data_IF_042095211412
#
_entry.id   IF_042095211412
#
_cell.length_a   1.000
_cell.length_b   1.000
_cell.length_c   1.000
_cell.angle_alpha   90.00
_cell.angle_beta   90.00
_cell.angle_gamma   90.00
#
_symmetry.space_group_name_H-M   'P 1'
#
loop_
_entity.id
_entity.type
_entity.pdbx_description
1 polymer ?
#
# COMPACT_ATOMS: atom_id res chain seq x y z
N UNK A 1 -21.29 17.87 3.26
CA UNK A 1 -20.03 17.25 3.55
C UNK A 1 -19.85 16.22 3.31
N UNK A 2 -18.73 15.68 2.97
CA UNK A 2 -18.02 13.88 2.92
C UNK A 2 -17.17 14.03 3.87
N UNK A 3 -17.33 13.31 5.55
CA UNK A 3 -16.31 13.16 5.51
C UNK A 3 -15.98 11.65 5.50
N UNK A 4 -14.37 11.62 5.19
CA UNK A 4 -13.29 10.16 5.19
C UNK A 4 -12.39 10.32 5.70
N UNK A 5 -11.97 8.51 5.77
CA UNK A 5 -10.70 8.51 6.96
C UNK A 5 -10.00 7.74 6.17
N UNK A 6 -8.40 7.61 6.78
CA UNK A 6 -7.79 6.50 6.34
C UNK A 6 -7.18 6.12 7.61
N UNK A 7 -7.24 4.50 8.12
CA UNK A 7 -7.28 4.03 9.39
C UNK A 7 -6.33 2.96 9.53
N UNK A 8 -5.11 3.14 9.04
CA UNK A 8 -3.82 2.45 9.27
C UNK A 8 -3.81 1.73 10.38
N UNK A 9 -2.86 1.14 10.90
CA UNK A 9 -2.44 0.46 12.22
C UNK A 9 -1.56 1.14 13.13
N UNK A 10 -1.05 2.18 12.84
CA UNK A 10 -0.32 3.12 13.95
C UNK A 10 -1.85 4.07 14.20
N UNK A 11 -1.62 4.55 12.56
CA UNK A 11 -2.62 5.96 12.63
C UNK A 11 -3.70 6.27 12.07
N UNK A 12 -4.70 7.33 12.34
CA UNK A 12 -5.67 7.46 11.25
C UNK A 12 -5.66 8.65 10.89
N UNK A 13 -6.06 9.22 9.78
CA UNK A 13 -6.28 10.38 9.12
C UNK A 13 -7.38 10.25 8.68
N UNK A 14 -8.51 11.76 9.39
CA UNK A 14 -9.39 11.70 8.96
C UNK A 14 -10.01 13.27 8.33
N UNK A 15 -10.61 13.34 6.92
CA UNK A 15 -10.92 14.66 6.70
C UNK A 15 -11.96 15.06 6.14
N UNK A 16 -12.94 16.09 6.06
CA UNK A 16 -13.48 17.05 5.45
C UNK A 16 -13.71 17.54 4.42
N UNK A 17 -14.61 16.80 3.48
CA UNK A 17 -14.75 17.67 1.97
C UNK A 17 -16.40 18.11 1.58
N UNK A 18 -15.87 19.13 0.69
CA UNK A 18 -17.01 19.43 0.32
C UNK A 18 -17.80 18.51 -1.41
N UNK A 19 -18.64 18.52 -1.42
CA UNK A 19 -18.84 17.63 -3.03
C UNK A 19 -19.81 18.27 -3.89
N UNK A 20 -18.19 19.20 -4.41
CA UNK A 20 -18.34 20.54 -5.32
C UNK A 20 -17.58 19.73 -6.86
N UNK A 21 -18.37 20.36 -7.56
CA UNK A 21 -18.03 19.79 -8.86
C UNK A 21 -17.67 18.37 -9.06
N UNK A 22 -16.72 18.15 -10.42
CA UNK A 22 -16.33 17.04 -11.12
C UNK A 22 -15.97 15.56 -9.67
N UNK A 23 -14.96 16.51 -8.50
CA UNK A 23 -14.10 16.01 -7.29
C UNK A 23 -14.25 16.49 -6.07
N UNK A 24 -14.22 15.70 -5.18
CA UNK A 24 -14.72 16.23 -3.57
C UNK A 24 -13.12 17.20 -3.26
N UNK A 25 -13.68 18.35 -2.59
CA UNK A 25 -12.35 19.41 -2.37
C UNK A 25 -11.77 19.01 -0.95
N UNK A 26 -10.59 19.59 -0.06
CA UNK A 26 -10.74 18.85 0.97
C UNK A 26 -10.71 20.23 1.60
N UNK A 27 -11.63 20.64 2.84
CA UNK A 27 -11.46 21.64 3.55
C UNK A 27 -10.96 21.37 4.35
N UNK A 28 -10.77 20.14 5.42
CA UNK A 28 -9.88 20.17 6.51
C UNK A 28 -9.24 18.56 6.75
N UNK A 29 -8.21 18.41 7.27
CA UNK A 29 -7.71 16.99 7.24
C UNK A 29 -7.29 16.97 8.73
N UNK A 30 -7.07 16.12 9.26
CA UNK A 30 -6.08 15.61 10.84
C UNK A 30 -5.90 14.93 10.86
N UNK A 31 -4.35 14.64 11.44
CA UNK A 31 -3.64 12.94 11.86
C UNK A 31 -3.52 12.66 12.95
N UNK A 32 -4.24 11.87 13.37
CA UNK A 32 -4.34 10.77 15.27
C UNK A 32 -3.46 9.80 15.04
N UNK A 33 -2.69 9.69 16.23
CA UNK A 33 -2.10 8.95 16.28
C UNK A 33 -3.02 7.49 17.34
N UNK A 34 -3.33 6.16 17.12
CA UNK A 34 -4.41 5.47 17.03
C UNK A 34 -4.20 4.91 18.84
N UNK A 35 -2.53 4.82 19.42
CA UNK A 35 -3.00 4.65 20.72
C UNK A 35 -2.96 5.27 21.76
N UNK A 36 -3.57 6.26 21.28
CA UNK A 36 -3.96 7.75 21.79
C UNK A 36 -5.48 7.82 21.87
N UNK A 37 -6.34 6.81 21.83
CA UNK A 37 -7.73 6.12 21.62
C UNK A 37 -8.41 5.21 21.76
N UNK A 38 -9.36 5.39 22.42
CA UNK A 38 -9.80 3.65 22.53
C UNK A 38 -10.73 3.09 21.50
N UNK A 39 -11.25 3.89 20.31
CA UNK A 39 -12.04 3.16 19.07
C UNK A 39 -12.15 4.46 18.27
N UNK A 40 -12.88 4.36 17.13
CA UNK A 40 -12.82 5.46 16.17
C UNK A 40 -14.05 6.68 16.36
N UNK A 41 -14.92 6.49 17.00
CA UNK A 41 -15.37 7.39 17.98
C UNK A 41 -15.06 8.33 18.64
N UNK A 42 -14.28 8.13 19.34
CA UNK A 42 -13.39 8.81 20.23
C UNK A 42 -12.59 10.19 19.11
N UNK A 43 -11.73 9.23 18.30
CA UNK A 43 -11.43 10.09 17.08
C UNK A 43 -11.47 10.84 16.34
N UNK A 44 -13.43 10.56 15.90
CA UNK A 44 -14.44 11.25 15.32
C UNK A 44 -14.85 12.51 16.15
N UNK A 45 -14.70 12.16 17.53
CA UNK A 45 -15.62 13.38 18.50
C UNK A 45 -14.44 14.43 18.44
N UNK A 46 -13.41 13.99 18.29
CA UNK A 46 -12.14 15.06 18.60
C UNK A 46 -12.39 15.94 16.92
N UNK A 47 -12.54 15.34 16.09
CA UNK A 47 -11.90 15.98 15.10
C UNK A 47 -13.55 16.33 13.96
N UNK A 48 -14.89 15.90 14.49
CA UNK A 48 -15.80 16.60 13.60
C UNK A 48 -16.59 17.41 14.54
N UNK A 49 -16.83 18.91 14.29
CA UNK A 49 -17.26 19.83 15.14
C UNK A 49 -18.46 19.91 15.96
N UNK A 50 -18.66 19.87 17.05
CA UNK A 50 -19.92 19.71 17.94
C UNK A 50 -20.99 20.38 17.08
N UNK A 51 -22.04 19.68 16.57
CA UNK A 51 -23.17 20.15 15.15
C UNK A 51 -22.85 20.65 14.53
N UNK A 52 -21.78 19.44 13.46
CA UNK A 52 -21.42 19.20 12.41
C UNK A 52 -22.65 18.18 12.04
N UNK A 53 -23.46 18.76 11.44
CA UNK A 53 -25.02 17.69 10.72
C UNK A 53 -25.03 17.80 9.48
N UNK A 54 -24.38 18.67 8.51
CA UNK A 54 -24.20 18.37 7.23
C UNK A 54 -23.14 17.08 6.57
N UNK A 55 -23.39 16.54 6.85
CA UNK A 55 -22.37 14.74 6.58
C UNK A 55 -23.54 14.15 6.28
N UNK A 56 -23.20 14.73 4.52
CA UNK A 56 -24.14 13.48 3.68
C UNK A 56 -23.29 12.21 3.61
N UNK A 57 -22.21 11.84 3.20
CA UNK A 57 -21.73 10.53 3.00
C UNK A 57 -20.63 10.26 4.12
N UNK A 58 -19.88 9.15 4.59
CA UNK A 58 -18.85 8.82 5.46
C UNK A 58 -18.62 7.68 4.44
N UNK A 59 -16.78 7.41 4.07
CA UNK A 59 -16.43 6.98 3.51
C UNK A 59 -14.77 6.41 4.09
N UNK A 60 -15.06 4.99 4.60
CA UNK A 60 -12.99 5.00 5.30
C UNK A 60 -12.69 4.04 4.45
N UNK A 61 -10.91 4.30 4.28
CA UNK A 61 -10.37 3.32 4.05
C UNK A 61 -9.96 2.66 5.36
N UNK A 62 -10.03 0.98 5.46
CA UNK A 62 -9.31 0.39 6.49
C UNK A 62 -8.19 -0.42 6.37
N UNK A 63 -7.33 -0.61 6.95
CA UNK A 63 -6.88 -1.61 7.26
C UNK A 63 -7.25 -3.05 7.68
N UNK A 64 -7.84 -3.56 6.65
CA UNK A 64 -8.22 -4.83 7.41
C UNK A 64 -9.69 -5.52 5.88
N UNK A 65 -10.31 -6.86 6.25
CA UNK A 65 -10.91 -6.99 5.49
C UNK A 65 -12.64 -6.83 5.96
N UNK A 66 -13.11 -6.11 4.85
CA UNK A 66 -14.44 -5.54 5.47
C UNK A 66 -15.53 -6.69 4.56
N UNK A 67 -16.28 -6.83 5.81
CA UNK A 67 -17.64 -7.75 5.26
C UNK A 67 -18.52 -7.29 5.59
N UNK A 68 -20.00 -7.15 4.72
CA UNK A 68 -21.07 -6.50 4.86
C UNK A 68 -21.39 -5.53 6.11
N UNK A 69 -20.26 -4.46 5.54
CA UNK A 69 -20.11 -3.71 6.23
C UNK A 69 -19.58 -3.03 7.82
N UNK A 70 -18.84 -4.31 7.81
CA UNK A 70 -18.12 -4.31 9.52
C UNK A 70 -16.63 -4.47 8.95
N UNK A 71 -16.03 -4.48 10.16
CA UNK A 71 -14.28 -4.59 9.87
C UNK A 71 -13.74 -4.75 11.87
N UNK A 72 -13.36 -5.61 11.79
CA UNK A 72 -12.26 -5.70 12.99
C UNK A 72 -10.95 -5.46 12.87
N UNK A 73 -10.45 -4.47 13.39
CA UNK A 73 -8.75 -4.26 13.07
C UNK A 73 -8.23 -4.81 14.06
N UNK A 74 -7.67 -6.31 13.99
CA UNK A 74 -7.18 -6.38 14.94
C UNK A 74 -6.02 -6.04 15.63
N UNK A 75 -4.75 -5.53 15.21
CA UNK A 75 -3.80 -4.50 15.75
C UNK A 75 -4.37 -3.44 16.39
N UNK A 76 -5.30 -2.58 16.13
CA UNK A 76 -5.83 -1.73 17.35
C UNK A 76 -7.22 -2.50 18.53
N UNK A 77 -7.70 -3.56 17.91
CA UNK A 77 -9.11 -3.92 18.73
C UNK A 77 -10.26 -3.22 18.66
N UNK A 78 -10.17 -2.30 17.52
CA UNK A 78 -11.14 -1.47 16.83
C UNK A 78 -12.83 -2.36 15.99
N UNK A 79 -13.52 -2.15 16.43
CA UNK A 79 -14.90 -2.46 15.45
C UNK A 79 -15.28 -1.64 14.93
N UNK A 80 -15.98 -1.14 13.76
CA UNK A 80 -16.55 0.01 13.04
C UNK A 80 -17.52 -0.97 12.09
N UNK A 81 -18.36 -0.58 12.48
CA UNK A 81 -19.74 -1.19 11.76
C UNK A 81 -20.16 0.51 11.35
N UNK A 82 -20.56 -0.06 9.79
CA UNK A 82 -21.32 0.94 8.84
C UNK A 82 -23.10 1.72 9.98
N UNK A 83 -23.34 0.32 10.33
CA UNK A 83 -24.69 0.89 10.45
C UNK A 83 -24.70 1.90 12.05
N UNK A 84 -23.82 1.73 13.01
CA UNK A 84 -23.15 2.81 13.51
C UNK A 84 -23.32 3.96 13.48
N UNK A 85 -22.42 3.85 12.50
CA UNK A 85 -21.81 5.01 11.81
C UNK A 85 -22.61 6.01 10.80
N UNK A 86 -23.83 5.27 10.05
CA UNK A 86 -24.84 5.56 9.80
C UNK A 86 -25.70 6.42 10.71
N UNK A 87 -25.96 5.96 11.78
CA UNK A 87 -26.62 6.63 13.24
C UNK A 87 -26.07 7.89 13.78
N UNK A 88 -24.91 8.02 13.76
CA UNK A 88 -24.51 9.09 14.22
C UNK A 88 -24.18 10.30 13.28
N UNK A 89 -24.27 9.89 12.21
CA UNK A 89 -24.28 11.05 11.10
C UNK A 89 -26.04 11.17 10.37
N UNK A 90 -27.07 10.79 11.15
CA UNK A 90 -28.19 11.43 10.91
C UNK A 90 -28.61 10.90 9.83
N UNK A 91 -28.34 9.41 9.02
CA UNK A 91 -29.01 8.45 7.89
C UNK A 91 -27.65 8.73 6.97
N UNK A 92 -26.52 9.24 7.01
CA UNK A 92 -25.66 9.32 5.84
C UNK A 92 -25.41 8.23 5.23
N UNK A 93 -25.10 8.57 3.76
CA UNK A 93 -24.19 6.99 3.08
C UNK A 93 -22.86 6.87 3.46
N UNK A 94 -22.90 5.53 3.77
CA UNK A 94 -21.67 5.06 4.75
C UNK A 94 -20.95 3.55 4.09
N UNK A 95 -19.97 4.15 3.36
CA UNK A 95 -19.27 2.74 2.83
C UNK A 95 -17.55 2.59 3.54
N UNK A 96 -17.32 1.09 4.10
CA UNK A 96 -16.30 1.09 4.29
C UNK A 96 -15.63 0.31 2.93
N UNK A 97 -14.34 0.55 2.97
CA UNK A 97 -13.27 0.32 1.82
C UNK A 97 -11.98 -0.54 2.66
N UNK A 98 -11.32 -1.57 1.83
CA UNK A 98 -9.89 -1.74 2.47
C UNK A 98 -9.27 -0.63 1.80
N UNK A 99 -8.21 -0.40 2.31
CA UNK A 99 -7.00 0.64 2.69
C UNK A 99 -6.46 0.28 0.99
N UNK A 100 -6.32 -0.69 0.98
CA UNK A 100 -5.82 -0.83 -1.00
C UNK A 100 -6.73 -0.57 -2.21
N UNK A 101 -7.80 -0.44 -1.22
CA UNK A 101 -9.74 -0.25 -2.48
C UNK A 101 -9.17 0.80 -2.41
N UNK A 102 -9.50 1.61 -1.38
CA UNK A 102 -9.37 3.35 -0.79
C UNK A 102 -8.28 4.04 -1.74
N UNK A 103 -6.72 3.66 -1.75
CA UNK A 103 -5.59 4.13 -2.37
C UNK A 103 -5.71 3.91 -3.57
N UNK A 104 -6.46 2.69 -4.75
CA UNK A 104 -6.61 2.63 -5.77
C UNK A 104 -7.75 4.05 -6.49
N UNK A 105 -8.70 3.97 -5.68
CA UNK A 105 -9.41 5.07 -5.90
C UNK A 105 -8.94 6.51 -5.75
N UNK A 106 -7.68 6.85 -5.05
CA UNK A 106 -7.41 7.70 -4.95
C UNK A 106 -5.89 8.05 -6.01
N UNK A 107 -6.03 7.53 -6.48
CA UNK A 107 -5.14 7.25 -8.12
C UNK A 107 -5.04 8.17 -9.17
N UNK A 108 -6.62 8.66 -9.12
CA UNK A 108 -7.44 9.41 -9.84
C UNK A 108 -7.25 11.47 -9.52
N UNK A 109 -6.63 11.22 -8.33
CA UNK A 109 -6.30 12.67 -7.60
C UNK A 109 -4.64 13.03 -7.53
N UNK A 110 -4.39 12.16 -8.06
CA UNK A 110 -2.48 12.26 -8.02
C UNK A 110 -2.16 13.40 -9.26
N UNK A 111 -1.81 13.81 -8.51
CA UNK A 111 -0.80 15.34 -9.72
C UNK A 111 0.65 14.47 -9.83
N UNK A 112 1.58 15.41 -10.57
CA UNK A 112 3.23 15.00 -11.20
C UNK A 112 4.16 15.15 -10.21
N UNK A 113 3.61 15.95 -9.01
CA UNK A 113 4.00 16.35 -7.14
C UNK A 113 4.01 15.25 -6.65
N UNK A 114 3.22 14.37 -6.65
CA UNK A 114 2.98 13.26 -5.81
C UNK A 114 3.19 11.92 -6.12
N UNK A 115 4.11 11.90 -7.50
CA UNK A 115 4.43 11.36 -7.56
C UNK A 115 6.37 10.86 -8.14
N UNK A 116 6.68 9.89 -8.14
CA UNK A 116 8.15 9.78 -8.51
C UNK A 116 7.85 8.41 -9.62
N UNK A 117 8.68 9.22 -11.41
CA UNK A 117 8.36 8.01 -12.24
C UNK A 117 9.95 7.36 -12.06
N UNK A 118 9.48 6.08 -11.74
CA UNK A 118 10.33 5.00 -12.17
C UNK A 118 10.80 4.64 -13.72
N UNK A 119 9.56 4.89 -14.44
CA UNK A 119 9.74 4.48 -15.92
C UNK A 119 8.74 5.51 -16.56
N UNK A 120 9.54 6.34 -17.12
CA UNK A 120 7.81 7.04 -18.00
C UNK A 120 7.09 6.25 -19.06
N UNK A 121 7.54 5.18 -19.78
CA UNK A 121 6.34 4.41 -20.45
C UNK A 121 5.90 5.03 -21.64
N UNK A 122 4.66 4.33 -22.20
CA UNK A 122 3.98 4.94 -23.29
C UNK A 122 2.35 4.89 -22.20
N UNK A 123 2.10 6.17 -21.68
CA UNK A 123 0.68 6.00 -21.12
C UNK A 123 -0.44 5.95 -22.27
N UNK A 124 -1.15 5.05 -21.95
CA UNK A 124 -2.42 5.11 -22.41
C UNK A 124 -3.75 5.67 -21.31
N UNK A 125 -4.43 6.55 -22.36
CA UNK A 125 -5.53 7.00 -21.67
C UNK A 125 -6.41 6.21 -21.32
N UNK A 126 -7.15 5.98 -20.14
CA UNK A 126 -8.31 4.81 -19.72
C UNK A 126 -7.66 3.96 -19.42
N UNK A 127 -6.57 3.47 -19.96
CA UNK A 127 -6.31 2.11 -19.84
C UNK A 127 -6.00 1.45 -18.65
N UNK A 128 -5.77 -0.38 -18.31
CA UNK A 128 -6.06 -0.70 -16.90
C UNK A 128 -5.07 0.31 -16.05
N UNK A 129 -4.94 0.64 -15.21
CA UNK A 129 -4.09 0.35 -13.84
C UNK A 129 -3.45 -0.62 -12.90
N UNK A 130 -2.44 -0.67 -12.72
CA UNK A 130 -2.70 -1.59 -11.60
C UNK A 130 -1.68 -0.82 -10.31
N UNK A 131 -2.25 -0.99 -9.28
CA UNK A 131 -1.82 -0.84 -7.72
C UNK A 131 -1.26 -2.13 -6.87
N UNK A 132 0.09 -1.68 -6.52
CA UNK A 132 0.88 -2.76 -5.64
C UNK A 132 1.44 -2.12 -4.18
N UNK A 133 1.03 -2.14 -3.32
CA UNK A 133 1.01 -1.49 -1.80
C UNK A 133 1.65 -2.36 -0.62
N UNK A 134 3.43 -2.02 -0.65
CA UNK A 134 3.93 -3.05 0.13
C UNK A 134 4.19 -2.09 1.82
N UNK A 135 3.59 -2.58 2.47
CA UNK A 135 3.42 -2.34 4.07
C UNK A 135 3.54 -3.15 4.87
N UNK A 136 2.54 -3.51 6.02
CA UNK A 136 2.68 -4.92 6.61
C UNK A 136 2.27 -5.71 6.30
N UNK A 137 1.61 -5.89 4.90
CA UNK A 137 1.49 -6.60 4.34
C UNK A 137 1.74 -6.38 2.99
N UNK A 138 1.26 -7.55 1.63
CA UNK A 138 1.07 -6.48 0.51
C UNK A 138 -0.43 -6.80 -0.05
N UNK A 139 -0.65 -5.57 -0.37
CA UNK A 139 -1.86 -5.41 -1.22
C UNK A 139 -1.65 -5.08 -2.64
N UNK A 140 -2.93 -5.55 -3.23
CA UNK A 140 -3.21 -5.65 -4.93
C UNK A 140 -4.08 -4.82 -5.45
N UNK A 141 -4.53 -4.18 -6.18
CA UNK A 141 -5.90 -3.53 -6.99
C UNK A 141 -5.93 -3.45 -8.46
N UNK A 142 -6.49 -3.38 -9.08
CA UNK A 142 -6.67 -2.82 -10.42
C UNK A 142 -7.37 -1.58 -10.67
N UNK A 143 -7.73 -1.15 -11.31
CA UNK A 143 -8.56 -0.02 -11.73
C UNK A 143 -9.00 0.63 -13.22
N UNK A 144 -10.05 -0.09 -13.26
CA UNK A 144 -10.20 0.09 -14.67
C UNK A 144 -11.35 0.96 -15.35
N UNK A 145 -10.97 1.72 -16.26
CA UNK A 145 -11.95 3.23 -16.79
C UNK A 145 -13.02 2.76 -17.82
N UNK A 146 -14.28 3.34 -17.09
CA UNK A 146 -15.45 2.91 -18.32
C UNK A 146 -16.26 4.19 -18.49
N UNK A 147 -15.90 5.27 -19.51
CA UNK A 147 -16.23 6.86 -19.59
C UNK A 147 -15.79 7.52 -18.64
N UNK A 148 -16.52 8.22 -17.63
CA UNK A 148 -16.00 8.87 -16.48
C UNK A 148 -15.82 8.00 -15.05
N UNK A 149 -16.55 7.19 -15.40
CA UNK A 149 -16.15 5.85 -14.14
C UNK A 149 -15.22 5.11 -14.20
N UNK A 150 -14.37 5.09 -12.80
CA UNK A 150 -13.39 4.35 -12.33
C UNK A 150 -13.96 3.37 -11.60
N UNK A 151 -13.87 1.95 -12.09
CA UNK A 151 -14.16 0.75 -11.21
C UNK A 151 -12.91 0.13 -10.50
N UNK A 152 -12.94 -0.07 -9.49
CA UNK A 152 -11.85 -0.73 -8.59
C UNK A 152 -11.76 -2.14 -8.55
N UNK A 153 -10.84 -2.71 -8.29
CA UNK A 153 -10.91 -4.19 -8.18
C UNK A 153 -9.80 -4.42 -7.02
N UNK A 154 -10.44 -4.40 -5.81
CA UNK A 154 -9.48 -4.82 -4.77
C UNK A 154 -9.39 -6.36 -5.34
N UNK A 155 -7.87 -7.10 -4.24
CA UNK A 155 -7.72 -8.46 -4.41
C UNK A 155 -6.51 -8.67 -3.24
N UNK A 156 -7.24 -10.10 -2.65
CA UNK A 156 -6.32 -10.80 -1.81
C UNK A 156 -4.75 -11.46 -2.13
N UNK A 157 -4.64 -10.74 -3.24
CA UNK A 157 -3.39 -11.53 -4.78
C UNK A 157 -1.94 -11.78 -3.79
N UNK A 158 -1.86 -10.01 -2.34
CA UNK A 158 -0.69 -10.95 -1.84
C UNK A 158 -0.58 -12.30 -0.93
N UNK A 159 -1.76 -13.01 -1.09
CA UNK A 159 -1.81 -13.87 -0.05
C UNK A 159 -1.77 -15.16 -1.79
N UNK A 160 -1.11 -14.91 -2.77
CA UNK A 160 -0.87 -16.25 -3.95
C UNK A 160 0.44 -16.35 -3.34
N UNK A 161 1.15 -17.52 -4.08
CA UNK A 161 2.20 -18.40 -3.92
C UNK A 161 3.27 -17.43 -4.54
N UNK A 162 4.58 -16.97 -3.49
CA UNK A 162 5.52 -16.44 -4.20
C UNK A 162 5.96 -16.91 -5.31
N UNK A 163 6.18 -16.55 -6.30
CA UNK A 163 6.82 -17.22 -7.39
C UNK A 163 8.19 -16.92 -7.67
N UNK A 164 9.15 -17.46 -7.64
CA UNK A 164 10.75 -17.01 -7.49
C UNK A 164 11.02 -17.31 -9.27
N UNK A 165 11.93 -15.89 -9.44
CA UNK A 165 12.17 -15.69 -10.57
C UNK A 165 13.72 -16.01 -11.18
N UNK A 166 14.32 -15.90 -10.49
CA UNK A 166 16.48 -16.17 -10.11
C UNK A 166 16.12 -17.24 -8.80
N UNK A 167 17.63 -17.93 -9.27
CA UNK A 167 18.49 -18.98 -7.97
C UNK A 167 18.57 -17.83 -6.58
N UNK A 168 18.38 -17.57 -6.23
CA UNK A 168 18.80 -16.91 -5.09
C UNK A 168 17.15 -16.75 -4.63
N UNK A 169 16.46 -16.54 -5.36
CA UNK A 169 14.59 -16.47 -4.82
C UNK A 169 14.48 -17.65 -4.76
N UNK A 170 14.70 -19.22 -5.53
CA UNK A 170 14.21 -20.46 -5.25
C UNK A 170 15.32 -20.98 -3.84
N UNK A 171 16.39 -20.30 -3.88
CA UNK A 171 16.70 -20.50 -2.34
C UNK A 171 16.18 -19.69 -1.15
N UNK A 172 15.78 -18.61 -1.11
CA UNK A 172 14.76 -17.87 -0.42
C UNK A 172 13.81 -18.73 -0.16
N UNK A 173 12.83 -19.18 -1.00
CA UNK A 173 12.19 -20.05 -1.32
C UNK A 173 11.95 -20.73 -0.42
N UNK A 174 12.95 -22.27 -0.52
CA UNK A 174 13.29 -23.22 0.30
C UNK A 174 13.33 -22.88 1.96
N UNK A 175 14.32 -21.83 2.25
CA UNK A 175 14.32 -21.38 3.08
C UNK A 175 13.21 -21.00 3.81
N UNK A 176 12.49 -19.92 3.71
CA UNK A 176 10.86 -19.96 4.16
C UNK A 176 9.80 -20.72 4.19
N UNK A 177 9.96 -21.92 3.49
CA UNK A 177 9.02 -22.99 3.16
C UNK A 177 9.20 -23.92 4.82
N UNK A 178 10.45 -24.06 5.40
CA UNK A 178 10.85 -24.51 6.68
C UNK A 178 9.58 -23.73 7.75
N UNK A 179 9.40 -22.75 7.71
CA UNK A 179 8.76 -21.81 8.25
C UNK A 179 7.59 -21.96 8.54
N UNK A 180 7.01 -21.57 6.50
CA UNK A 180 5.67 -21.17 6.08
C UNK A 180 5.80 -21.87 5.10
N UNK A 181 3.86 -22.48 5.27
CA UNK A 181 3.74 -23.59 4.01
C UNK A 181 2.28 -23.44 3.81
N UNK A 182 2.05 -22.83 2.45
CA UNK A 182 2.94 -22.00 1.27
C UNK A 182 3.46 -20.60 1.66
N UNK A 183 4.21 -20.07 0.96
CA UNK A 183 4.59 -19.38 1.22
C UNK A 183 4.27 -18.11 0.10
N UNK A 184 3.89 -17.13 0.89
CA UNK A 184 3.06 -15.93 -0.04
C UNK A 184 3.63 -15.13 -0.72
N UNK A 185 3.18 -13.95 -1.08
CA UNK A 185 3.71 -13.10 -2.03
C UNK A 185 4.12 -11.72 -0.54
N UNK A 186 3.31 -11.95 0.22
CA UNK A 186 2.92 -11.14 1.58
C UNK A 186 3.76 -11.31 2.81
N UNK A 187 4.47 -12.95 2.60
CA UNK A 187 5.42 -13.35 3.64
C UNK A 187 6.61 -12.43 3.56
N UNK A 188 6.85 -12.20 1.91
CA UNK A 188 8.33 -11.61 1.31
C UNK A 188 8.15 -10.27 1.08
N UNK A 189 7.15 -9.97 0.85
CA UNK A 189 6.87 -8.49 0.10
C UNK A 189 6.31 -7.67 1.17
N UNK A 190 6.94 -7.28 2.65
CA UNK A 190 5.96 -6.85 3.23
C UNK A 190 7.19 -6.51 4.71
N UNK A 191 6.87 -5.67 5.45
CA UNK A 191 7.95 -5.39 6.48
C UNK A 191 8.26 -6.25 7.40
N UNK A 192 7.77 -7.42 7.94
CA UNK A 192 8.31 -8.57 8.18
C UNK A 192 8.90 -9.64 6.98
N UNK A 193 8.79 -9.46 5.94
CA UNK A 193 9.15 -9.93 4.58
C UNK A 193 10.74 -9.74 4.56
N UNK A 194 11.39 -8.09 4.53
CA UNK A 194 12.13 -7.94 5.02
C UNK A 194 13.36 -8.47 5.56
N UNK A 195 12.08 -8.29 6.64
CA UNK A 195 13.05 -8.91 8.01
C UNK A 195 14.01 -10.58 8.05
N UNK A 196 13.00 -11.52 7.12
CA UNK A 196 13.11 -12.86 6.62
C UNK A 196 13.78 -12.96 5.96
N UNK A 197 13.80 -11.71 4.67
CA UNK A 197 15.18 -11.85 3.78
C UNK A 197 16.67 -11.66 4.36
N UNK A 198 16.74 -10.65 5.47
CA UNK A 198 17.70 -10.41 6.28
C UNK A 198 18.42 -11.58 7.02
N UNK A 199 17.30 -12.17 7.37
CA UNK A 199 17.42 -13.74 8.41
C UNK A 199 18.15 -14.70 7.44
N UNK A 200 17.39 -14.59 6.10
CA UNK A 200 18.10 -15.72 4.74
C UNK A 200 19.46 -15.28 4.41
N UNK A 201 19.64 -13.81 4.35
CA UNK A 201 21.51 -13.30 3.80
C UNK A 201 22.16 -13.79 4.71
N UNK A 202 21.92 -13.04 6.13
CA UNK A 202 22.53 -13.64 7.33
C UNK A 202 23.30 -15.15 7.23
N UNK A 203 22.00 -15.80 7.60
CA UNK A 203 22.12 -17.46 7.81
C UNK A 203 23.06 -17.78 6.41
N UNK A 204 23.14 -17.75 5.39
CA UNK A 204 24.18 -17.27 4.73
C UNK A 204 25.64 -17.25 4.31
N UNK A 205 25.85 -16.21 4.79
CA UNK A 205 26.68 -15.63 5.84
C UNK A 205 27.22 -14.91 6.76
N UNK A 206 27.08 -15.61 7.67
CA UNK A 206 26.75 -15.54 9.47
C UNK A 206 28.11 -14.17 9.62
N UNK A 207 29.43 -14.10 8.99
CA UNK A 207 30.59 -13.74 9.26
C UNK A 207 30.62 -12.43 9.43
N UNK A 208 29.20 -12.09 8.32
CA UNK A 208 29.10 -10.12 8.34
C UNK A 208 28.24 -9.33 8.97
N UNK A 209 27.57 -10.40 9.37
CA UNK A 209 27.07 -10.06 10.94
C UNK A 209 27.66 -9.13 11.73
N UNK A 210 26.94 -7.58 11.59
CA UNK A 210 27.23 -6.91 12.70
C UNK A 210 26.28 -6.81 14.17
N UNK A 211 26.95 -7.05 14.95
CA UNK A 211 26.20 -7.37 16.44
C UNK A 211 25.77 -6.17 16.88
N UNK A 212 25.48 -4.86 16.92
CA UNK A 212 25.32 -3.80 16.75
C UNK A 212 23.79 -3.02 16.21
N UNK A 213 24.07 -3.75 14.48
CA UNK A 213 22.68 -3.71 13.46
C UNK A 213 21.44 -5.32 13.94
N UNK A 214 22.38 -6.13 14.62
CA UNK A 214 21.60 -7.21 15.01
C UNK A 214 20.75 -7.16 16.37
N UNK A 215 21.50 -6.30 17.81
CA UNK A 215 20.96 -5.83 18.30
C UNK A 215 19.70 -4.63 18.39
N UNK A 216 19.81 -4.13 17.39
CA UNK A 216 18.99 -3.02 16.96
C UNK A 216 17.58 -4.08 16.27
N UNK A 217 17.58 -4.88 15.28
CA UNK A 217 16.34 -5.55 14.70
C UNK A 217 15.85 -6.07 15.64
N UNK A 218 16.43 -6.49 16.54
CA UNK A 218 16.09 -8.07 17.86
C UNK A 218 15.11 -6.61 18.75
N UNK A 219 15.16 -5.10 18.69
CA UNK A 219 14.75 -4.63 19.84
C UNK A 219 13.50 -3.45 19.16
N UNK A 220 13.97 -3.42 18.00
CA UNK A 220 13.46 -2.26 17.26
C UNK A 220 12.24 -2.88 16.10
N UNK A 221 11.62 -1.82 15.38
CA UNK A 221 11.22 -2.12 14.32
C UNK A 221 12.30 -2.37 12.80
N UNK A 222 12.43 -4.43 12.81
CA UNK A 222 13.31 -4.66 11.84
C UNK A 222 13.40 -4.39 10.40
N UNK A 223 12.10 -4.52 10.06
CA UNK A 223 12.40 -3.93 8.34
C UNK A 223 12.50 -1.97 8.40
N UNK A 224 12.54 -1.41 9.40
CA UNK A 224 13.15 0.30 9.57
C UNK A 224 14.79 0.20 9.91
N UNK A 225 15.06 -0.66 10.91
CA UNK A 225 16.53 -0.56 10.59
C UNK A 225 17.05 -1.03 9.83
N UNK A 226 16.85 -2.34 8.97
CA UNK A 226 17.24 -2.96 8.00
C UNK A 226 17.45 -1.96 6.92
N UNK A 227 16.19 -1.58 6.53
CA UNK A 227 15.97 -0.31 5.65
C UNK A 227 16.97 1.05 5.82
N UNK A 228 17.07 1.24 7.25
CA UNK A 228 17.73 2.50 7.37
C UNK A 228 19.13 2.41 6.90
N UNK A 229 19.96 1.21 7.72
CA UNK A 229 21.10 0.71 7.57
C UNK A 229 21.65 0.15 5.85
N UNK A 230 20.89 -0.30 5.21
CA UNK A 230 20.84 -0.20 3.65
C UNK A 230 21.53 0.55 3.32
N UNK A 231 20.57 1.64 3.25
CA UNK A 231 20.23 2.95 2.48
C UNK A 231 21.48 4.04 2.84
N UNK A 232 22.34 4.06 4.11
CA UNK A 232 23.70 4.30 4.68
C UNK A 232 24.66 3.56 3.81
N UNK A 233 24.74 2.19 3.49
CA UNK A 233 25.87 1.35 3.01
C UNK A 233 26.78 1.30 4.54
N UNK A 234 26.02 0.89 5.84
CA UNK A 234 26.41 1.01 6.97
C UNK A 234 26.59 -0.64 7.15
N UNK A 235 25.86 -1.69 6.74
CA UNK A 235 25.41 -3.23 6.53
C UNK A 235 25.60 -3.47 5.09
N UNK A 236 26.42 -4.60 4.99
CA UNK A 236 26.12 -5.46 3.51
C UNK A 236 25.30 -6.45 3.64
N UNK A 237 25.04 -7.51 4.50
CA UNK A 237 23.51 -7.77 4.67
C UNK A 237 22.58 -6.91 4.73
N UNK A 238 22.13 -6.17 5.64
CA UNK A 238 20.90 -4.92 5.30
C UNK A 238 20.87 -4.63 3.52
N UNK A 239 21.66 -4.07 3.20
CA UNK A 239 22.00 -3.80 1.50
C UNK A 239 21.69 -4.85 0.58
N UNK A 240 22.23 -5.95 1.15
CA UNK A 240 21.98 -6.97 -0.08
C UNK A 240 20.47 -7.89 -0.14
N UNK A 241 19.91 -7.65 1.35
CA UNK A 241 19.00 -7.34 1.92
C UNK A 241 18.30 -7.22 0.84
N UNK A 242 17.77 -5.49 0.99
CA UNK A 242 16.77 -4.73 0.54
C UNK A 242 17.28 -4.92 -0.68
N UNK A 243 18.22 -5.15 -1.72
CA UNK A 243 18.39 -5.11 -3.08
C UNK A 243 17.35 -6.50 -3.60
N UNK A 244 17.58 -7.71 -2.99
CA UNK A 244 16.53 -9.27 -2.88
C UNK A 244 15.03 -8.47 -2.93
N UNK A 245 14.71 -7.57 -2.03
CA UNK A 245 13.69 -7.50 -1.83
C UNK A 245 13.04 -6.56 -3.04
N UNK A 246 13.97 -5.53 -3.17
CA UNK A 246 13.50 -4.61 -4.85
C UNK A 246 13.46 -5.13 -5.81
N UNK A 247 14.29 -6.35 -6.13
CA UNK A 247 14.21 -7.50 -6.95
C UNK A 247 13.06 -7.92 -7.12
N UNK A 248 12.53 -8.25 -6.02
CA UNK A 248 11.28 -9.63 -5.91
C UNK A 248 10.25 -8.19 -5.92
N UNK A 249 10.35 -7.42 -5.53
CA UNK A 249 9.00 -6.27 -5.38
C UNK A 249 9.14 -6.01 -7.14
N UNK A 250 10.32 -5.69 -8.03
CA UNK A 250 9.63 -5.13 -9.35
C UNK A 250 8.99 -6.98 -10.23
N UNK A 251 9.53 -7.84 -9.82
CA UNK A 251 9.00 -9.17 -10.33
C UNK A 251 7.56 -9.26 -10.25
N UNK A 252 6.89 -8.83 -8.81
CA UNK A 252 5.79 -8.90 -8.59
C UNK A 252 4.66 -7.74 -9.14
N UNK A 253 5.39 -6.75 -9.19
CA UNK A 253 4.71 -5.44 -9.94
C UNK A 253 4.68 -5.44 -11.61
N UNK A 254 5.42 -6.41 -12.10
CA UNK A 254 5.69 -6.66 -13.49
C UNK A 254 4.64 -8.17 -13.68
N UNK A 255 4.53 -9.02 -12.60
CA UNK A 255 3.13 -9.73 -13.03
C UNK A 255 2.02 -9.37 -12.77
N UNK A 256 2.04 -7.98 -11.76
CA UNK A 256 0.36 -7.51 -11.72
C UNK A 256 0.17 -6.68 -12.96
N UNK A 257 1.20 -6.21 -13.58
CA UNK A 257 0.90 -5.16 -14.77
C UNK A 257 0.62 -6.27 -16.40
N UNK A 258 1.41 -7.41 -15.93
CA UNK A 258 0.51 -8.50 -17.15
C UNK A 258 -0.79 -8.77 -16.71
N UNK A 259 -1.22 -9.34 -15.24
CA UNK A 259 -2.36 -9.77 -15.35
C UNK A 259 -3.20 -8.47 -15.62
N UNK A 260 -3.65 -7.54 -15.50
CA UNK A 260 -3.75 -6.47 -15.42
C UNK A 260 -4.06 -5.69 -16.82
N UNK A 261 -3.09 -6.10 -17.79
CA UNK A 261 -2.98 -5.12 -19.13
C UNK A 261 -2.53 -3.64 -18.42
N UNK A 262 -1.68 -3.21 -17.74
CA UNK A 262 -1.76 -2.02 -16.71
C UNK A 262 -0.90 -0.72 -17.58
N UNK A 263 -1.69 -0.74 -18.83
CA UNK A 263 -1.08 0.83 -20.11
C UNK A 263 -1.12 1.44 -19.53
N UNK A 264 -2.35 2.22 -18.50
CA UNK A 264 -2.54 3.09 -17.84
C UNK A 264 -1.77 3.33 -16.67
N UNK A 265 -0.87 2.61 -16.43
CA UNK A 265 0.49 2.46 -15.52
C UNK A 265 0.38 1.75 -13.95
N UNK A 266 1.48 1.72 -14.09
CA UNK A 266 1.59 0.78 -12.58
C UNK A 266 2.14 1.61 -10.95
N UNK A 267 1.58 1.94 -10.16
CA UNK A 267 1.58 2.60 -9.24
C UNK A 267 1.98 1.38 -7.80
N UNK A 268 3.22 2.39 -7.70
CA UNK A 268 3.95 1.34 -5.76
C UNK A 268 3.20 2.35 -4.76
N UNK A 269 2.43 1.64 -4.15
CA UNK A 269 2.11 2.60 -2.36
C UNK A 269 2.32 1.72 -1.10
N UNK A 270 1.35 1.92 -0.58
CA UNK A 270 2.14 1.51 1.00
C UNK A 270 3.52 2.30 1.63
N UNK A 271 3.51 1.81 2.90
CA UNK A 271 3.88 2.65 4.09
C UNK A 271 5.93 2.31 3.64
N UNK A 272 6.24 1.12 2.59
CA UNK A 272 7.89 0.91 2.39
C UNK A 272 7.74 1.69 1.41
N UNK A 273 7.44 1.50 0.22
CA UNK A 273 8.05 1.63 -1.11
C UNK A 273 8.55 3.69 -1.03
N UNK A 274 7.97 4.50 -0.35
CA UNK A 274 8.63 6.25 -0.71
C UNK A 274 9.61 5.92 0.57
N UNK A 275 9.90 4.74 1.62
CA UNK A 275 11.47 5.30 2.42
C UNK A 275 12.50 4.38 1.61
N UNK A 276 11.80 3.45 0.41
CA UNK A 276 13.00 2.87 -0.13
C UNK A 276 13.27 3.83 -1.62
N UNK A 277 13.11 4.67 -1.76
CA UNK A 277 12.78 5.53 -2.80
C UNK A 277 13.93 5.71 -3.74
N UNK A 278 15.26 5.79 -3.15
CA UNK A 278 16.07 5.76 -3.63
C UNK A 278 16.68 4.43 -4.17
N UNK A 279 16.34 3.70 -3.63
CA UNK A 279 16.62 1.93 -4.46
C UNK A 279 15.35 1.65 -5.21
N UNK A 280 14.29 2.01 -5.62
CA UNK A 280 13.70 1.74 -6.58
C UNK A 280 14.24 2.68 -7.35
N UNK A 281 14.94 3.42 -7.16
CA UNK A 281 15.25 4.65 -8.93
C UNK A 281 17.05 3.99 -9.16
N UNK A 282 17.04 2.93 -8.34
CA UNK A 282 18.69 2.55 -8.84
C UNK A 282 18.57 1.53 -10.37
N UNK A 283 17.62 1.22 -10.79
CA UNK A 283 17.74 0.49 -11.65
C UNK A 283 16.84 -0.89 -11.83
N UNK A 284 17.36 -1.84 -10.24
CA UNK A 284 17.41 -3.00 -9.56
C UNK A 284 15.66 -3.13 -9.67
N UNK A 285 15.01 -2.33 -9.67
CA UNK A 285 13.54 -2.60 -9.95
C UNK A 285 12.63 -2.85 -11.17
N UNK A 286 13.34 -1.81 -11.65
CA UNK A 286 13.19 -1.75 -13.30
C UNK A 286 13.68 -3.02 -14.05
N UNK A 287 14.48 -3.55 -13.70
CA UNK A 287 15.78 -4.60 -13.93
C UNK A 287 14.56 -5.63 -14.09
N UNK A 288 14.08 -6.22 -12.75
CA UNK A 288 13.42 -7.02 -12.62
C UNK A 288 11.62 -7.38 -12.92
N UNK A 289 11.17 -5.99 -13.03
CA UNK A 289 9.79 -5.39 -13.68
C UNK A 289 9.57 -5.92 -14.87
N UNK A 290 10.75 -6.28 -16.03
CA UNK A 290 11.12 -6.01 -17.12
C UNK A 290 11.72 -7.17 -17.61
N UNK A 291 11.97 -8.16 -16.33
CA UNK A 291 12.58 -9.49 -16.82
C UNK A 291 11.39 -10.89 -16.66
N UNK A 292 10.70 -10.78 -18.07
CA UNK A 292 9.72 -11.66 -18.28
C UNK A 292 9.28 -12.32 -19.65
N UNK A 293 10.99 -12.49 -20.24
CA UNK A 293 10.96 -13.05 -21.37
C UNK A 293 10.36 -12.09 -22.69
N UNK A 294 8.93 -13.23 -23.36
CA UNK A 294 8.55 -12.22 -24.53
C UNK A 294 8.08 -10.71 -24.52
N UNK A 295 7.97 -11.31 -23.18
CA UNK A 295 6.91 -9.92 -22.38
C UNK A 295 7.94 -8.79 -22.13
N UNK A 296 8.71 -8.54 -22.25
CA UNK A 296 9.92 -7.46 -21.63
C UNK A 296 9.56 -6.08 -22.58
N UNK A 297 9.08 -6.48 -23.61
CA UNK A 297 9.36 -5.33 -24.82
C UNK A 297 7.79 -4.46 -24.04
N UNK A 298 6.73 -5.06 -23.88
CA UNK A 298 5.28 -4.57 -23.07
C UNK A 298 5.27 -3.73 -21.93
N UNK A 299 6.27 -4.40 -20.97
CA UNK A 299 6.81 -3.89 -19.87
C UNK A 299 7.61 -2.96 -20.09
N UNK A 300 8.67 -2.72 -21.07
CA UNK A 300 9.17 -1.37 -20.76
C UNK A 300 8.07 -0.26 -21.23
N UNK A 301 7.67 -0.48 -22.54
CA UNK A 301 6.20 0.55 -22.55
C UNK A 301 5.40 1.23 -21.64
N UNK A 302 5.14 -0.04 -20.42
CA UNK A 302 4.07 0.19 -19.11
C UNK A 302 4.73 1.39 -18.35
N UNK A 303 4.07 2.69 -18.05
CA UNK A 303 4.49 3.79 -16.93
C UNK A 303 4.39 3.04 -16.04
N UNK A 304 5.81 3.54 -14.63
CA UNK A 304 5.68 3.25 -13.55
C UNK A 304 6.09 4.41 -12.41
N UNK A 305 4.81 4.16 -11.75
CA UNK A 305 4.70 5.19 -10.27
C UNK A 305 5.17 4.99 -9.24
N UNK A 306 6.08 5.66 -8.39
CA UNK A 306 6.26 5.69 -6.68
C UNK A 306 5.22 6.65 -6.58
N UNK A 307 4.15 6.31 -5.56
CA UNK A 307 3.39 7.08 -4.77
C UNK A 307 4.15 7.83 -3.63
N UNK A 308 4.09 9.55 -3.89
CA UNK A 308 4.66 9.94 -2.49
C UNK A 308 3.67 10.49 -1.77
N UNK A 309 2.56 10.69 -2.35
CA UNK A 309 1.33 11.55 -0.97
C UNK A 309 0.55 10.51 -0.32
N UNK A 310 1.00 10.67 1.28
CA UNK A 310 0.99 9.98 1.74
C UNK A 310 -0.95 10.01 2.22
N UNK A 311 -1.57 11.05 1.73
CA UNK A 311 -2.82 11.54 1.80
C UNK A 311 -3.47 10.59 0.38
N UNK A 312 -3.28 9.72 -0.27
CA UNK A 312 -3.85 9.03 -1.10
C UNK A 312 -4.91 8.31 -0.69
N UNK A 313 -5.03 7.44 0.07
CA UNK A 313 -6.10 6.72 0.70
C UNK A 313 -7.20 7.46 1.09
N UNK A 314 -7.17 8.81 2.02
CA UNK A 314 -7.87 9.48 2.31
C UNK A 314 -8.47 10.49 1.14
N UNK A 315 -7.80 10.65 -0.08
CA UNK A 315 -8.88 11.64 -1.19
C UNK A 315 -9.55 10.61 -1.87
N UNK A 316 -8.81 9.03 -1.75
CA UNK A 316 -9.35 7.98 -2.80
C UNK A 316 -10.88 7.94 -1.79
N UNK A 317 -11.09 7.62 -0.62
CA UNK A 317 -12.09 7.39 0.09
C UNK A 317 -13.03 8.74 0.00
N UNK A 318 -12.78 9.82 -0.06
CA UNK A 318 -13.20 11.12 -0.22
C UNK A 318 -13.92 10.78 -1.78
N UNK A 319 -13.35 10.26 -2.73
CA UNK A 319 -13.33 10.04 -4.41
C UNK A 319 -14.66 8.85 -4.18
N UNK A 320 -14.44 8.43 -3.45
CA UNK A 320 -15.73 7.08 -3.83
C UNK A 320 -16.66 7.50 -2.88
N UNK A 321 -17.23 8.41 -2.02
CA UNK A 321 -18.48 9.01 -1.36
C UNK A 321 -18.97 9.98 -2.00
N UNK A 322 -18.15 10.52 -3.18
CA UNK A 322 -18.43 11.22 -3.98
C UNK A 322 -18.91 10.82 -5.14
N UNK A 323 -19.07 9.83 -5.69
CA UNK A 323 -19.75 9.20 -6.87
C UNK A 323 -21.09 9.07 -6.65
N UNK A 324 -21.90 9.58 -7.67
CA UNK A 324 -22.87 9.79 -7.82
C UNK A 324 -23.56 8.33 -8.36
N UNK A 325 -24.32 7.07 -7.80
CA UNK A 325 -24.31 5.98 -8.33
C UNK A 325 -25.55 6.49 -9.39
#
# INVERSE_FOLDING_TARGET
MILAADIGASNTRVGLFRADGDAPVLVSSRRFVNRDFANLDAVLDEFVPAGCKDVAAVSLGVAGLVVNGYVHITNLGWDIDSSRLRTRFDGARVALLNDVEATAYGLASLEEKDVVVLNAGEPIANAPKALIASGTGLGEAAVYTRGSAHLVTASEAGHADFAPAEELQVQLLNYLWRRFAPVSWDRVLSGPGLGFIYEFMRDKNPEKERSDIAARIATEDAGAVITGAALRNECELCSAALDLFVSIYGSEAGNHALRTLARGGVYLGGGIAPRIAAKLTDGTFMQSFCHKDRMQHFLRSVPVYLIMNDETALLGAARYAHRRE
#
